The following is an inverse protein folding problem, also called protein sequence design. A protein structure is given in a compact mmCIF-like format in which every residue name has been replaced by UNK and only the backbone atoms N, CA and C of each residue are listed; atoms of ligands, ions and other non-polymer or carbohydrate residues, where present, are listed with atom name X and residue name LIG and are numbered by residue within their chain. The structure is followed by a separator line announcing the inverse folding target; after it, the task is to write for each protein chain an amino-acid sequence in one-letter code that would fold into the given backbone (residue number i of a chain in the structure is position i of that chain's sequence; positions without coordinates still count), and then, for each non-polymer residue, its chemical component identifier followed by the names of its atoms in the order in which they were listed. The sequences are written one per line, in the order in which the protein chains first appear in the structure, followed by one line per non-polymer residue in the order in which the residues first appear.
data_IF_943443920335
#
_entry.id   IF_943443920335
#
_cell.length_a   1.000
_cell.length_b   1.000
_cell.length_c   1.000
_cell.angle_alpha   90.00
_cell.angle_beta   90.00
_cell.angle_gamma   90.00
#
_symmetry.space_group_name_H-M   'P 1'
#
loop_
_entity.id
_entity.type
_entity.pdbx_description
1 polymer ?
#
# COMPACT_ATOMS: atom_id res chain seq x y z
N UNK A 1 46.38 -23.18 14.48
CA UNK A 1 44.99 -24.48 14.68
C UNK A 1 44.58 -23.50 15.79
N UNK A 2 42.92 -23.03 15.50
CA UNK A 2 42.10 -23.07 14.09
C UNK A 2 40.97 -21.96 14.67
N UNK A 3 40.73 -21.44 13.81
CA UNK A 3 39.33 -20.76 13.32
C UNK A 3 38.09 -21.41 14.11
N UNK A 4 37.26 -20.82 14.95
CA UNK A 4 35.67 -21.13 14.02
C UNK A 4 35.29 -19.63 13.86
N UNK A 5 34.98 -18.94 12.66
CA UNK A 5 34.14 -17.74 12.45
C UNK A 5 32.42 -18.89 13.36
N UNK A 6 32.19 -18.11 14.25
CA UNK A 6 30.93 -18.11 14.41
C UNK A 6 30.05 -17.31 13.51
N UNK A 7 29.49 -18.00 11.96
CA UNK A 7 28.12 -17.12 11.37
C UNK A 7 27.24 -16.95 12.95
N UNK A 8 27.16 -15.49 12.98
CA UNK A 8 25.89 -15.02 13.81
C UNK A 8 24.70 -15.00 12.94
N UNK A 9 24.53 -15.92 12.73
CA UNK A 9 22.71 -16.18 12.48
C UNK A 9 22.43 -15.06 12.36
N UNK A 10 21.96 -13.83 11.16
CA UNK A 10 21.30 -12.83 11.55
C UNK A 10 19.67 -13.67 11.93
N UNK A 11 19.13 -13.95 13.17
CA UNK A 11 17.70 -14.57 13.48
C UNK A 11 17.20 -13.18 12.97
N UNK A 12 16.49 -13.22 12.12
CA UNK A 12 15.28 -13.04 11.75
C UNK A 12 14.46 -12.98 12.71
N UNK A 13 14.74 -11.34 13.48
CA UNK A 13 13.65 -11.33 14.60
C UNK A 13 12.28 -11.17 13.65
N UNK A 14 11.23 -12.33 13.43
CA UNK A 14 10.26 -12.11 13.09
C UNK A 14 9.10 -10.99 14.00
N UNK A 15 9.37 -9.89 13.45
CA UNK A 15 8.68 -8.73 13.97
C UNK A 15 7.39 -9.13 14.17
N UNK A 16 7.17 -9.08 15.22
CA UNK A 16 5.89 -9.48 15.96
C UNK A 16 4.31 -9.05 15.11
N UNK A 17 4.03 -9.97 14.48
CA UNK A 17 2.53 -9.57 13.64
C UNK A 17 2.00 -9.31 14.93
N UNK A 18 1.65 -7.83 15.19
CA UNK A 18 0.44 -7.08 16.22
C UNK A 18 -0.70 -7.75 15.66
N UNK A 19 -1.24 -8.43 16.27
CA UNK A 19 -3.01 -8.93 16.00
C UNK A 19 -3.15 -8.82 14.65
N UNK A 20 -3.14 -10.26 14.41
CA UNK A 20 -3.35 -9.85 12.64
C UNK A 20 -4.80 -9.50 12.31
N UNK A 21 -5.33 -8.48 12.33
CA UNK A 21 -6.59 -7.56 11.87
C UNK A 21 -6.68 -8.12 10.56
N UNK A 22 -7.53 -8.59 9.58
CA UNK A 22 -7.20 -9.48 8.78
C UNK A 22 -7.33 -8.26 7.77
N UNK A 23 -6.26 -7.81 7.18
CA UNK A 23 -5.74 -6.57 6.04
C UNK A 23 -5.72 -7.13 4.56
N UNK A 24 -6.37 -6.41 3.74
CA UNK A 24 -6.27 -6.67 2.29
C UNK A 24 -4.79 -5.53 1.61
N UNK A 25 -4.57 -5.77 0.82
CA UNK A 25 -2.79 -5.08 0.36
C UNK A 25 -2.87 -5.09 -0.60
N UNK A 26 -2.67 -4.15 -1.75
CA UNK A 26 -2.03 -4.28 -3.33
C UNK A 26 -1.08 -3.30 -3.13
N UNK A 27 -0.03 -4.22 -3.89
CA UNK A 27 0.99 -3.31 -4.69
C UNK A 27 0.73 -2.77 -5.63
N UNK A 28 0.47 -1.73 -6.33
CA UNK A 28 0.89 -0.93 -7.46
C UNK A 28 1.95 -0.84 -7.90
N UNK A 29 2.58 -1.53 -9.05
CA UNK A 29 4.40 -1.39 -9.29
C UNK A 29 4.01 -0.84 -10.62
N UNK A 30 5.30 0.23 -10.47
CA UNK A 30 5.14 1.14 -11.34
C UNK A 30 6.55 0.47 -12.50
N UNK A 31 6.80 0.57 -13.35
CA UNK A 31 7.68 0.03 -14.40
C UNK A 31 8.58 0.82 -14.49
N UNK A 32 8.20 2.30 -14.46
CA UNK A 32 9.15 3.54 -14.87
C UNK A 32 9.10 5.08 -13.92
N UNK A 33 8.98 4.92 -12.54
CA UNK A 33 9.27 5.98 -11.64
C UNK A 33 9.86 7.20 -12.35
N UNK A 34 9.04 8.44 -12.40
CA UNK A 34 9.13 9.87 -12.69
C UNK A 34 8.63 11.10 -11.88
N UNK A 35 8.95 11.93 -12.13
CA UNK A 35 8.41 12.94 -11.63
C UNK A 35 6.65 13.17 -11.93
N UNK A 36 6.34 13.09 -13.45
CA UNK A 36 5.04 12.97 -14.03
C UNK A 36 4.11 11.93 -13.40
N UNK A 37 4.70 10.34 -12.89
CA UNK A 37 3.95 9.55 -12.53
C UNK A 37 3.76 10.29 -10.62
N UNK A 38 4.82 10.78 -10.09
CA UNK A 38 4.76 10.88 -9.02
C UNK A 38 3.48 12.13 -8.81
N UNK A 39 3.74 13.14 -9.89
CA UNK A 39 2.72 14.28 -9.72
C UNK A 39 1.16 13.80 -9.72
N UNK A 40 0.98 12.57 -10.63
CA UNK A 40 -0.42 11.55 -11.18
C UNK A 40 -0.82 10.98 -9.80
N UNK A 41 0.54 10.40 -9.00
CA UNK A 41 0.20 9.91 -7.71
C UNK A 41 -0.44 10.86 -6.76
N UNK A 42 0.01 11.93 -6.70
CA UNK A 42 -0.29 13.34 -5.91
C UNK A 42 -1.88 13.19 -6.23
N UNK A 43 -2.27 13.39 -7.32
CA UNK A 43 -3.61 13.90 -7.78
C UNK A 43 -4.76 13.00 -7.45
N UNK A 44 -4.21 11.42 -7.59
CA UNK A 44 -4.79 10.65 -7.01
C UNK A 44 -4.75 10.82 -5.75
N UNK A 45 -3.83 10.99 -4.43
CA UNK A 45 -3.88 11.31 -3.49
C UNK A 45 -5.38 12.30 -2.91
N UNK A 46 -4.75 13.50 -3.45
CA UNK A 46 -5.67 13.97 -3.61
C UNK A 46 -7.81 14.20 -3.86
N UNK A 47 -8.09 13.69 -5.12
CA UNK A 47 -8.99 13.32 -5.37
C UNK A 47 -9.63 12.31 -4.38
N UNK A 48 -9.09 11.56 -3.75
CA UNK A 48 -9.32 10.46 -2.33
C UNK A 48 -9.51 11.09 -1.45
N UNK A 49 -9.06 12.56 -1.13
CA UNK A 49 -9.07 13.23 0.25
C UNK A 49 -8.22 12.54 1.05
N UNK A 50 -6.88 12.02 0.44
CA UNK A 50 -5.89 11.50 1.57
C UNK A 50 -4.92 12.62 2.05
N UNK A 51 -4.97 12.37 3.85
CA UNK A 51 -3.97 13.14 3.89
C UNK A 51 -2.80 12.30 4.09
N UNK A 52 -1.43 12.95 4.52
CA UNK A 52 -0.47 12.98 5.06
C UNK A 52 0.07 12.52 6.67
N UNK A 53 0.14 11.27 6.80
CA UNK A 53 0.36 10.93 8.41
C UNK A 53 1.73 11.21 8.22
N UNK A 54 2.09 12.24 9.16
CA UNK A 54 3.18 12.34 9.75
C UNK A 54 4.71 11.19 10.46
N UNK A 55 3.19 10.56 11.91
CA UNK A 55 3.69 9.33 12.68
C UNK A 55 4.31 8.44 11.86
N UNK A 56 3.55 7.79 10.94
CA UNK A 56 3.78 6.44 9.76
C UNK A 56 4.30 6.90 8.72
N UNK A 57 4.41 8.20 8.37
CA UNK A 57 5.22 8.72 7.19
C UNK A 57 4.06 7.86 5.99
N UNK A 58 3.18 8.36 6.02
CA UNK A 58 2.01 7.20 4.90
C UNK A 58 1.00 8.01 4.40
N UNK A 59 -0.16 7.87 3.60
CA UNK A 59 -1.38 8.72 2.96
C UNK A 59 -2.37 7.55 3.71
N UNK A 60 -3.03 8.88 4.33
CA UNK A 60 -4.67 8.01 4.77
C UNK A 60 -5.82 8.43 4.61
N UNK A 61 -6.40 7.75 3.32
CA UNK A 61 -7.51 8.20 2.54
C UNK A 61 -8.61 8.06 3.36
N UNK A 62 -10.51 8.81 3.65
CA UNK A 62 -10.75 8.67 3.88
C UNK A 62 -11.70 7.14 3.35
N UNK A 63 -11.67 5.79 4.38
CA UNK A 63 -13.10 5.11 4.28
C UNK A 63 -14.18 5.38 3.70
N UNK A 64 -15.11 4.13 4.10
CA UNK A 64 -16.82 4.06 3.77
C UNK A 64 -17.03 5.04 5.33
N UNK A 65 -16.33 4.75 6.83
CA UNK A 65 -16.46 5.59 7.53
C UNK A 65 -15.11 5.63 8.08
N UNK A 66 -15.12 7.11 9.03
CA UNK A 66 -13.45 7.40 9.31
C UNK A 66 -12.76 6.19 10.30
N UNK A 67 -13.50 5.67 11.01
CA UNK A 67 -12.88 4.42 12.03
C UNK A 67 -12.50 3.45 11.28
N UNK A 68 -12.38 3.52 9.88
CA UNK A 68 -11.51 2.38 9.07
C UNK A 68 -10.83 3.23 7.34
N UNK A 69 -10.52 4.21 7.69
CA UNK A 69 -9.24 4.66 6.27
C UNK A 69 -8.54 3.59 5.57
N UNK A 70 -8.72 3.52 4.64
CA UNK A 70 -7.30 2.96 3.46
C UNK A 70 -5.91 3.56 3.97
N UNK A 71 -4.68 2.71 4.05
CA UNK A 71 -3.92 3.24 3.76
C UNK A 71 -2.89 3.34 2.74
N UNK A 72 -2.46 4.12 2.26
CA UNK A 72 -1.32 4.27 1.12
C UNK A 72 0.25 4.50 1.92
N UNK A 73 0.65 3.76 1.54
CA UNK A 73 2.38 3.85 1.62
C UNK A 73 3.16 3.12 -0.13
N UNK A 74 4.63 3.05 0.59
CA UNK A 74 5.60 2.43 -0.70
C UNK A 74 5.00 1.18 -0.92
N UNK A 75 5.15 0.72 -1.88
CA UNK A 75 5.50 -0.84 -2.56
C UNK A 75 7.04 -1.25 -2.16
N UNK A 76 8.10 -0.11 -2.58
CA UNK A 76 9.01 -0.60 -1.51
C UNK A 76 9.75 -0.17 -0.16
N UNK A 77 9.95 -1.43 0.72
CA UNK A 77 10.40 -1.29 1.87
C UNK A 77 11.72 -0.07 2.12
N UNK A 78 11.15 0.93 3.17
CA UNK A 78 10.73 1.05 4.32
C UNK A 78 9.24 1.12 3.86
N UNK A 79 8.60 1.53 2.59
CA UNK A 79 6.93 1.97 2.85
C UNK A 79 6.63 2.90 2.64
N UNK A 80 7.90 3.79 2.95
CA UNK A 80 7.75 5.11 3.32
C UNK A 80 7.42 6.37 2.15
N UNK A 81 6.07 6.62 2.49
CA UNK A 81 5.57 8.01 1.22
C UNK A 81 6.49 9.10 1.36
N UNK A 82 7.10 9.47 0.43
CA UNK A 82 7.37 11.24 0.66
C UNK A 82 6.31 12.44 1.08
N UNK A 83 6.53 12.69 1.59
CA UNK A 83 5.78 14.31 2.20
C UNK A 83 5.59 15.24 0.59
N UNK A 84 4.19 15.74 0.59
CA UNK A 84 3.35 16.19 0.06
C UNK A 84 4.35 17.89 -1.15
N UNK A 85 5.10 18.18 -0.20
CA UNK A 85 6.45 19.14 -0.15
C UNK A 85 6.81 18.45 -0.84
N UNK A 86 7.96 17.39 -0.94
CA UNK A 86 9.08 16.63 -1.93
C UNK A 86 8.88 15.64 -2.82
N UNK A 87 7.36 15.30 -2.96
CA UNK A 87 6.57 14.81 -4.18
C UNK A 87 7.22 15.17 -5.65
N UNK A 88 7.75 16.34 -5.83
CA UNK A 88 8.23 17.08 -7.08
C UNK A 88 9.91 17.06 -6.97
N UNK A 89 10.23 16.52 -6.20
CA UNK A 89 11.51 16.26 -5.96
C UNK A 89 11.81 14.69 -6.71
N UNK A 90 12.80 15.16 -7.80
CA UNK A 90 13.52 14.05 -8.37
C UNK A 90 13.89 12.92 -8.05
N UNK A 91 14.81 13.25 -6.71
CA UNK A 91 15.38 12.70 -5.66
C UNK A 91 14.30 11.57 -4.68
N UNK A 92 12.94 11.41 -4.63
CA UNK A 92 11.86 11.38 -4.42
C UNK A 92 10.83 10.18 -5.10
N UNK A 93 11.14 9.69 -6.26
CA UNK A 93 10.43 9.21 -7.24
C UNK A 93 9.81 7.62 -6.40
N UNK A 94 8.88 7.26 -6.98
CA UNK A 94 7.51 6.48 -6.30
C UNK A 94 7.72 5.44 -6.95
N UNK A 95 8.83 4.35 -7.04
CA UNK A 95 8.39 3.01 -8.15
C UNK A 95 7.32 1.99 -7.87
N UNK A 96 6.66 2.55 -6.92
CA UNK A 96 5.25 1.63 -6.51
C UNK A 96 4.57 2.19 -4.96
N UNK A 97 3.42 1.98 -5.29
CA UNK A 97 2.38 2.15 -4.03
C UNK A 97 1.57 1.07 -3.52
N UNK A 98 1.89 0.53 -2.55
CA UNK A 98 0.68 0.16 -1.75
C UNK A 98 -0.21 0.90 -0.64
N UNK A 99 -1.76 -0.28 -1.33
CA UNK A 99 -2.97 -0.05 -0.96
C UNK A 99 -3.19 -0.96 0.30
N UNK A 100 -3.43 -0.66 1.58
CA UNK A 100 -3.58 -1.61 2.40
C UNK A 100 -5.03 -1.33 3.25
N UNK A 101 -5.70 -2.21 3.27
CA UNK A 101 -7.11 -1.81 3.64
C UNK A 101 -6.97 -2.46 5.12
N UNK A 102 -7.32 -1.95 6.47
CA UNK A 102 -7.54 -2.89 7.26
C UNK A 102 -8.85 -3.67 7.47
N UNK A 103 -9.34 -4.48 8.24
CA UNK A 103 -10.68 -4.84 8.77
C UNK A 103 -11.18 -4.23 9.81
N UNK A 104 -12.65 -3.43 9.47
CA UNK A 104 -13.13 -2.66 11.12
C UNK A 104 -13.18 -3.74 12.03
N UNK A 105 -12.43 -3.26 13.12
CA UNK A 105 -12.53 -4.25 14.38
C UNK A 105 -14.20 -5.07 15.03
N UNK A 106 -15.01 -3.50 14.60
CA UNK A 106 -16.49 -4.18 14.96
C UNK A 106 -17.61 -4.61 13.95
N UNK A 107 -16.95 -4.98 12.67
CA UNK A 107 -17.98 -6.00 11.80
C UNK A 107 -17.51 -7.23 11.65
N UNK A 108 -17.52 -8.64 10.78
CA UNK A 108 -17.38 -9.73 10.90
C UNK A 108 -17.14 -9.70 9.66
N UNK A 109 -16.92 -9.13 8.55
CA UNK A 109 -16.02 -8.75 7.88
C UNK A 109 -15.44 -8.03 7.02
N UNK A 110 -14.97 -7.52 5.77
CA UNK A 110 -14.92 -5.96 5.13
C UNK A 110 -16.30 -5.68 4.44
N UNK A 111 -16.32 -4.51 4.77
CA UNK A 111 -17.39 -3.61 3.76
C UNK A 111 -17.39 -3.93 2.33
N UNK A 112 -18.32 -4.47 1.63
CA UNK A 112 -18.14 -4.65 0.51
C UNK A 112 -18.13 -3.12 -0.64
N UNK A 113 -17.99 -2.38 -0.16
CA UNK A 113 -17.94 -0.59 -0.81
C UNK A 113 -16.35 -0.38 0.12
N UNK A 114 -16.02 -0.73 0.79
CA UNK A 114 -14.61 -0.35 1.10
C UNK A 114 -13.50 -1.42 0.48
N UNK A 115 -14.16 -2.53 0.01
CA UNK A 115 -13.86 -3.38 -0.93
C UNK A 115 -13.44 -2.77 -2.50
N UNK A 116 -14.62 -2.45 -2.66
CA UNK A 116 -14.62 -1.70 -3.83
C UNK A 116 -14.28 -0.08 -3.97
N UNK A 117 -14.13 0.20 -3.14
CA UNK A 117 -12.85 1.00 -2.96
C UNK A 117 -11.14 1.15 -3.20
N UNK A 118 -10.97 0.25 -2.34
CA UNK A 118 -9.29 -0.62 -2.25
C UNK A 118 -9.34 -0.38 -3.95
N UNK A 119 -10.16 -1.07 -4.25
CA UNK A 119 -9.92 -2.19 -5.77
C UNK A 119 -9.86 -0.66 -6.68
N UNK A 120 -11.07 0.07 -6.83
CA UNK A 120 -10.94 1.34 -7.67
C UNK A 120 -9.86 2.18 -7.27
N UNK A 121 -9.47 2.17 -6.14
CA UNK A 121 -8.05 3.47 -5.90
C UNK A 121 -6.88 2.47 -6.57
N UNK A 122 -6.69 0.93 -6.81
CA UNK A 122 -5.76 0.60 -6.99
C UNK A 122 -5.19 0.17 -8.44
N UNK A 123 -6.65 0.45 -8.93
CA UNK A 123 -6.91 0.52 -10.46
C UNK A 123 -6.61 1.77 -11.28
N UNK A 124 -7.15 3.27 -10.26
CA UNK A 124 -6.77 4.82 -10.55
C UNK A 124 -5.18 4.50 -10.41
N UNK A 125 -4.13 3.96 -9.52
CA UNK A 125 -3.07 3.79 -9.82
C UNK A 125 -2.50 3.25 -10.74
N UNK A 126 -2.88 1.69 -11.09
CA UNK A 126 -2.23 1.32 -11.93
C UNK A 126 -3.01 1.86 -13.27
N UNK A 127 -3.89 2.62 -13.74
CA UNK A 127 -4.10 3.60 -14.96
C UNK A 127 -3.15 4.38 -14.71
N UNK A 128 -2.04 4.55 -13.96
CA UNK A 128 -0.88 5.81 -14.51
C UNK A 128 0.54 5.17 -14.84
N UNK A 129 0.29 3.61 -15.55
CA UNK A 129 1.24 2.86 -15.61
C UNK A 129 1.61 2.19 -14.85
N UNK A 130 0.79 1.17 -14.09
CA UNK A 130 1.49 0.44 -12.64
C UNK A 130 0.70 -0.84 -13.07
N UNK A 131 1.51 -1.93 -12.53
CA UNK A 131 0.34 -3.19 -11.88
C UNK A 131 -0.05 -3.19 -10.97
N UNK A 132 -1.19 -3.77 -10.70
CA UNK A 132 -1.61 -4.19 -9.70
C UNK A 132 -1.24 -5.57 -9.12
N UNK A 133 -0.53 -5.89 -7.96
CA UNK A 133 -0.48 -6.85 -6.90
C UNK A 133 -1.18 -7.22 -6.04
N UNK A 134 -1.04 -8.94 -5.69
CA UNK A 134 -2.28 -8.77 -4.39
C UNK A 134 -1.16 -9.15 -3.36
N UNK A 135 -1.88 -9.31 -1.96
CA UNK A 135 -0.69 -9.88 -0.87
C UNK A 135 -0.06 -11.24 -1.11
N UNK A 136 -0.17 -11.81 -2.09
CA UNK A 136 0.65 -12.79 -2.50
C UNK A 136 1.87 -12.11 -3.87
N UNK A 137 1.31 -11.21 -4.17
CA UNK A 137 2.68 -10.06 -5.29
C UNK A 137 1.89 -11.06 -6.27
N UNK A 138 1.12 -11.26 -6.92
CA UNK A 138 0.78 -12.15 -8.08
C UNK A 138 -0.28 -11.04 -8.31
N UNK A 139 -0.52 -10.45 -10.10
CA UNK A 139 -1.06 -10.38 -10.53
C UNK A 139 -2.38 -9.75 -10.50
N UNK A 140 -2.76 -8.96 -9.66
CA UNK A 140 -4.21 -8.48 -9.33
C UNK A 140 -4.89 -8.39 -10.55
N UNK A 141 -5.80 -9.64 -10.85
CA UNK A 141 -6.97 -8.66 -11.88
C UNK A 141 -8.33 -8.80 -11.55
N UNK A 142 -9.10 -8.22 -12.13
CA UNK A 142 -11.06 -8.23 -12.17
C UNK A 142 -11.23 -9.40 -11.72
N UNK A 143 -10.82 -10.43 -12.06
CA UNK A 143 -11.05 -11.91 -11.29
C UNK A 143 -10.90 -11.93 -9.83
N UNK A 144 -9.65 -11.51 -9.35
CA UNK A 144 -9.23 -11.34 -7.85
C UNK A 144 -10.20 -10.28 -7.36
N UNK A 145 -10.33 -8.86 -7.85
CA UNK A 145 -11.54 -8.50 -7.49
C UNK A 145 -12.63 -8.54 -7.17
N UNK A 146 -13.19 -9.42 -8.09
CA UNK A 146 -14.50 -9.85 -7.89
C UNK A 146 -14.56 -10.96 -6.92
N UNK A 147 -13.89 -11.85 -6.63
CA UNK A 147 -13.36 -12.80 -5.50
C UNK A 147 -13.06 -12.57 -4.35
N UNK A 148 -12.21 -11.35 -4.19
CA UNK A 148 -12.41 -10.49 -2.80
C UNK A 148 -13.83 -9.63 -2.46
N UNK A 149 -14.45 -9.18 -3.30
CA UNK A 149 -15.58 -7.87 -3.13
C UNK A 149 -17.23 -9.19 -3.02
N UNK A 150 -16.65 -10.74 -3.44
CA UNK A 150 -17.93 -11.43 -2.92
C UNK A 150 -18.92 -11.25 -4.16
N UNK A 151 -18.55 -11.38 -5.20
CA UNK A 151 -19.30 -11.28 -6.51
C UNK A 151 -20.93 -11.47 -6.51
#
# INVERSE_FOLDING_TARGET
MDLPEQEEQATEVPVSKPDEIPTHVFYVMFQQPGLELNQKIKLVLNKWEAYFDAELNIYMASGVTPQNPLRIANAYPPGLMPPDEVFQQEDHLLGGVSVILNKPKRKRGFDKVQLGKLVALSEEFAALGGTILDEERQPATRKTFKSITGG
#
